data_IF_717187948764
#
_entry.id   IF_717187948764
#
_cell.length_a   1.000
_cell.length_b   1.000
_cell.length_c   1.000
_cell.angle_alpha   90.00
_cell.angle_beta   90.00
_cell.angle_gamma   90.00
#
_symmetry.space_group_name_H-M   'P 1'
#
loop_
_entity.id
_entity.type
_entity.pdbx_description
1 polymer ?
#
# COMPACT_ATOMS: atom_id res chain seq x y z
N UNK A 1 13.26 35.24 3.93
CA UNK A 1 14.40 34.05 2.84
C UNK A 1 13.39 33.28 1.63
N UNK A 2 14.18 33.54 0.39
CA UNK A 2 13.48 32.78 -0.48
C UNK A 2 13.36 31.90 -0.67
N UNK A 3 12.34 31.20 -0.94
CA UNK A 3 12.12 29.68 -1.19
C UNK A 3 12.91 28.93 -2.67
N UNK A 4 13.15 28.13 -2.18
CA UNK A 4 13.76 27.67 -3.80
C UNK A 4 12.84 26.45 -3.95
N UNK A 5 12.25 26.53 -5.36
CA UNK A 5 11.60 25.45 -5.74
C UNK A 5 12.07 24.49 -6.59
N UNK A 6 12.26 23.23 -6.82
CA UNK A 6 13.15 22.33 -7.92
C UNK A 6 11.61 21.30 -8.40
N UNK A 7 11.51 21.14 -9.75
CA UNK A 7 10.73 20.63 -10.22
C UNK A 7 11.86 19.03 -10.64
N UNK A 8 11.88 18.16 -9.94
CA UNK A 8 12.98 16.61 -10.75
C UNK A 8 12.37 16.45 -12.23
N UNK A 9 10.69 16.27 -12.62
CA UNK A 9 10.45 16.25 -13.90
C UNK A 9 10.61 17.19 -15.25
N UNK A 10 10.70 18.41 -13.98
CA UNK A 10 10.91 19.27 -15.46
C UNK A 10 12.61 19.43 -15.80
N UNK A 11 13.30 19.16 -14.80
CA UNK A 11 14.81 18.98 -14.71
C UNK A 11 14.99 17.78 -15.51
N UNK A 12 14.46 16.58 -15.58
CA UNK A 12 15.22 15.13 -16.13
C UNK A 12 14.36 15.71 -17.84
N UNK A 13 13.37 16.29 -18.21
CA UNK A 13 12.80 16.84 -19.38
C UNK A 13 14.00 17.45 -20.12
N UNK A 14 13.99 18.59 -19.75
CA UNK A 14 15.47 19.35 -19.86
C UNK A 14 16.22 19.14 -19.98
N UNK A 15 17.23 18.23 -19.52
CA UNK A 15 18.07 16.95 -19.43
C UNK A 15 17.88 16.36 -20.84
N UNK A 16 17.00 15.79 -21.10
CA UNK A 16 16.67 14.88 -22.70
C UNK A 16 16.57 15.67 -23.93
N UNK A 17 15.90 17.21 -23.41
CA UNK A 17 15.94 18.30 -24.58
C UNK A 17 17.12 18.24 -24.62
N UNK A 18 17.83 19.06 -24.08
CA UNK A 18 18.96 19.11 -24.06
C UNK A 18 20.22 18.50 -24.97
N UNK A 19 20.04 17.15 -24.70
CA UNK A 19 20.44 15.67 -25.23
C UNK A 19 20.39 15.98 -26.70
N UNK A 20 19.00 15.73 -26.77
CA UNK A 20 19.01 15.99 -28.29
C UNK A 20 19.64 17.13 -29.30
N UNK A 21 19.29 18.47 -28.50
CA UNK A 21 19.54 19.30 -28.96
C UNK A 21 21.16 19.06 -29.56
N UNK A 22 21.95 18.43 -28.13
CA UNK A 22 23.30 18.53 -28.70
C UNK A 22 23.64 16.77 -29.91
N UNK A 23 22.92 15.93 -29.73
CA UNK A 23 23.00 15.09 -30.82
C UNK A 23 22.88 15.85 -32.14
N UNK A 24 21.60 16.37 -32.49
CA UNK A 24 21.08 17.13 -33.60
C UNK A 24 22.65 18.74 -34.13
N UNK A 25 23.08 19.47 -32.90
CA UNK A 25 24.08 19.93 -33.30
C UNK A 25 25.90 19.06 -33.48
N UNK A 26 25.53 17.71 -32.93
CA UNK A 26 26.91 17.34 -33.63
C UNK A 26 26.47 16.71 -35.39
N UNK A 27 26.06 16.17 -35.14
CA UNK A 27 25.46 16.10 -36.65
C UNK A 27 25.72 17.37 -37.55
N UNK A 28 25.23 18.23 -37.29
CA UNK A 28 25.24 19.52 -38.09
C UNK A 28 26.66 19.58 -38.24
N UNK A 29 27.56 19.68 -37.28
CA UNK A 29 28.79 19.94 -36.86
C UNK A 29 29.62 19.07 -38.11
N UNK A 30 29.36 17.57 -37.86
CA UNK A 30 30.12 16.73 -38.89
C UNK A 30 30.16 16.71 -40.30
N UNK A 31 28.97 17.43 -40.62
CA UNK A 31 28.51 17.54 -42.63
C UNK A 31 29.39 19.07 -42.56
N UNK A 32 29.39 19.80 -41.64
CA UNK A 32 29.75 21.09 -41.51
C UNK A 32 31.74 21.01 -41.84
N UNK A 33 32.30 19.95 -41.13
CA UNK A 33 34.00 20.09 -40.90
C UNK A 33 34.60 20.20 -41.80
N UNK A 34 34.25 19.11 -42.98
CA UNK A 34 34.85 18.91 -44.12
C UNK A 34 34.98 19.77 -45.10
N UNK A 35 33.89 20.61 -45.27
CA UNK A 35 33.88 21.26 -46.42
C UNK A 35 34.47 22.83 -46.05
N UNK A 36 34.50 23.33 -44.47
CA UNK A 36 35.06 24.12 -44.44
C UNK A 36 36.71 23.76 -43.74
N UNK A 37 37.09 22.86 -43.66
CA UNK A 37 38.64 22.59 -43.09
C UNK A 37 39.10 22.65 -44.54
N UNK A 38 39.01 21.93 -45.42
CA UNK A 38 39.08 21.83 -47.09
C UNK A 38 38.91 23.44 -47.70
N UNK A 39 39.10 24.19 -47.40
CA UNK A 39 38.67 25.33 -48.29
C UNK A 39 39.72 25.56 -49.98
N UNK A 40 39.20 25.60 -50.58
CA UNK A 40 39.67 25.69 -51.98
C UNK A 40 40.28 27.16 -52.49
N UNK A 41 41.58 27.62 -52.73
CA UNK A 41 41.69 28.91 -53.28
C UNK A 41 41.24 28.94 -54.39
N UNK A 42 40.57 30.49 -54.34
CA UNK A 42 39.44 30.75 -55.63
C UNK A 42 40.62 31.08 -56.62
N UNK A 43 41.40 31.35 -57.15
CA UNK A 43 42.53 31.33 -57.92
C UNK A 43 44.15 30.55 -57.34
N UNK A 44 44.75 30.55 -58.29
CA UNK A 44 46.19 30.04 -58.10
C UNK A 44 46.89 31.03 -58.04
N UNK A 45 46.69 32.23 -57.49
CA UNK A 45 47.93 33.18 -57.04
C UNK A 45 47.69 33.37 -55.43
N UNK A 46 49.08 33.77 -54.89
CA UNK A 46 49.37 33.40 -53.55
C UNK A 46 48.58 34.05 -52.48
N UNK A 47 47.71 35.13 -53.08
CA UNK A 47 46.63 35.47 -51.94
C UNK A 47 45.73 34.96 -51.99
N UNK A 48 45.13 34.00 -53.12
CA UNK A 48 44.03 32.93 -52.52
C UNK A 48 44.45 32.15 -52.31
N UNK A 49 45.55 31.93 -52.00
CA UNK A 49 46.22 30.84 -51.56
C UNK A 49 46.04 30.78 -49.77
N UNK A 50 46.69 32.32 -49.49
CA UNK A 50 46.66 32.67 -48.49
C UNK A 50 45.27 32.52 -47.37
N UNK A 51 44.58 33.43 -48.62
CA UNK A 51 42.94 33.19 -47.94
C UNK A 51 42.29 32.10 -47.53
N UNK A 52 42.66 31.15 -48.18
CA UNK A 52 42.54 30.13 -48.24
C UNK A 52 42.19 29.18 -46.76
N UNK A 53 43.49 28.99 -46.82
CA UNK A 53 44.34 28.96 -45.14
C UNK A 53 44.09 29.53 -44.53
N UNK A 54 43.58 31.06 -44.09
CA UNK A 54 43.01 31.33 -42.76
C UNK A 54 41.99 31.14 -42.77
N UNK A 55 41.06 31.01 -43.50
CA UNK A 55 39.74 29.98 -43.09
C UNK A 55 39.68 28.65 -43.04
N UNK A 56 40.63 27.77 -42.88
CA UNK A 56 40.83 26.50 -42.73
C UNK A 56 41.20 26.46 -41.59
N UNK A 57 42.25 27.63 -41.18
CA UNK A 57 42.41 27.56 -39.88
C UNK A 57 41.59 27.62 -39.17
N UNK A 58 40.92 28.86 -38.89
CA UNK A 58 39.48 29.10 -38.59
C UNK A 58 38.91 28.13 -38.27
N UNK A 59 38.44 27.36 -39.14
CA UNK A 59 37.81 26.54 -39.18
C UNK A 59 38.18 25.33 -38.01
N UNK A 60 39.31 24.68 -38.59
CA UNK A 60 39.88 23.79 -38.02
C UNK A 60 39.77 24.32 -36.18
N UNK A 61 40.21 25.62 -35.63
CA UNK A 61 40.01 25.97 -34.65
C UNK A 61 38.49 25.76 -33.91
N UNK A 62 37.71 26.56 -35.02
CA UNK A 62 36.01 26.40 -34.69
C UNK A 62 35.57 24.56 -33.84
N UNK A 63 35.90 24.09 -34.88
CA UNK A 63 36.05 22.63 -35.02
C UNK A 63 36.22 21.94 -33.40
N UNK A 64 37.52 22.61 -33.08
CA UNK A 64 38.12 21.95 -31.59
C UNK A 64 37.57 22.76 -30.37
N UNK A 65 37.14 23.74 -30.55
CA UNK A 65 35.66 24.28 -29.41
C UNK A 65 34.72 23.82 -29.31
N UNK A 66 34.06 23.43 -30.81
CA UNK A 66 33.01 22.77 -30.72
C UNK A 66 32.92 21.30 -30.25
N UNK A 67 34.16 20.61 -30.04
CA UNK A 67 34.05 19.34 -29.69
C UNK A 67 34.08 19.30 -27.93
N UNK A 68 34.91 21.32 -27.30
CA UNK A 68 34.76 20.75 -26.02
C UNK A 68 33.43 20.82 -25.73
N UNK A 69 33.17 21.94 -26.03
CA UNK A 69 30.97 22.20 -26.37
C UNK A 69 30.23 20.99 -25.98
N UNK A 70 30.27 19.96 -27.30
CA UNK A 70 29.83 18.96 -26.84
C UNK A 70 29.84 17.91 -25.78
N UNK A 71 31.19 18.03 -25.69
CA UNK A 71 31.18 17.52 -24.07
C UNK A 71 30.77 17.98 -22.78
N UNK A 72 31.45 18.86 -22.72
CA UNK A 72 30.18 20.21 -21.48
C UNK A 72 28.87 19.65 -21.65
N UNK A 73 28.12 19.80 -22.80
CA UNK A 73 26.41 19.81 -23.03
C UNK A 73 25.97 18.26 -22.52
N UNK A 74 27.06 17.53 -22.52
CA UNK A 74 26.44 15.85 -22.30
C UNK A 74 27.07 15.75 -21.24
N UNK A 75 28.11 16.30 -20.19
CA UNK A 75 28.20 16.38 -19.08
C UNK A 75 27.37 17.00 -18.33
N UNK A 76 26.79 18.12 -18.55
CA UNK A 76 25.80 19.12 -18.01
C UNK A 76 24.28 18.69 -18.16
N UNK A 77 24.05 17.81 -19.24
CA UNK A 77 22.71 16.80 -19.23
C UNK A 77 22.88 15.77 -17.96
N UNK A 78 23.80 14.93 -17.99
CA UNK A 78 24.46 13.87 -16.97
C UNK A 78 23.95 14.37 -15.99
N UNK A 79 24.43 15.58 -15.38
CA UNK A 79 24.91 16.24 -14.49
C UNK A 79 22.82 16.76 -13.71
N UNK A 80 22.51 17.36 -14.49
CA UNK A 80 21.04 17.88 -14.33
C UNK A 80 20.44 16.44 -13.64
N UNK A 81 20.42 15.06 -15.25
CA UNK A 81 19.89 14.03 -14.66
C UNK A 81 19.73 13.91 -13.05
N UNK A 82 21.25 14.08 -12.80
CA UNK A 82 21.39 13.10 -11.49
C UNK A 82 21.14 14.37 -10.56
N UNK A 83 21.19 15.32 -10.59
CA UNK A 83 20.34 16.62 -9.80
C UNK A 83 18.86 16.44 -9.73
N UNK A 84 18.26 16.00 -10.80
CA UNK A 84 16.89 15.68 -11.04
C UNK A 84 16.41 14.63 -9.80
N UNK A 85 16.97 13.84 -10.05
CA UNK A 85 16.89 12.24 -9.07
C UNK A 85 17.54 12.39 -7.84
N UNK A 86 18.00 13.55 -7.23
CA UNK A 86 18.73 13.78 -6.01
C UNK A 86 17.96 14.26 -5.42
N UNK A 87 16.74 15.59 -6.01
CA UNK A 87 15.68 16.19 -5.22
C UNK A 87 14.55 15.13 -5.09
N UNK A 88 14.34 14.73 -6.12
CA UNK A 88 13.30 13.35 -6.48
C UNK A 88 13.43 12.50 -5.15
N UNK A 89 14.49 12.05 -4.73
CA UNK A 89 15.05 11.20 -3.38
C UNK A 89 14.27 12.01 -2.01
N UNK A 90 15.16 13.46 -1.96
CA UNK A 90 14.87 14.31 -1.39
C UNK A 90 13.69 14.42 -1.05
N UNK A 91 12.38 14.69 -1.42
CA UNK A 91 11.34 14.93 -1.60
C UNK A 91 10.21 13.18 -1.28
N UNK A 92 10.72 12.22 -1.78
CA UNK A 92 10.17 11.39 -0.89
C UNK A 92 10.55 10.94 0.08
N UNK A 93 11.75 11.35 0.60
CA UNK A 93 12.24 10.88 2.21
C UNK A 93 11.41 12.28 3.03
N UNK A 94 11.25 13.24 2.78
CA UNK A 94 10.45 14.35 3.35
C UNK A 94 8.92 13.88 3.39
N UNK A 95 8.66 13.27 2.11
CA UNK A 95 7.33 13.10 2.48
C UNK A 95 6.80 11.61 3.14
N UNK A 96 7.82 10.39 3.35
CA UNK A 96 7.74 9.96 3.84
C UNK A 96 7.86 10.01 5.89
N UNK A 97 8.73 11.15 5.98
CA UNK A 97 9.09 12.04 7.38
C UNK A 97 7.93 12.79 7.52
N UNK A 98 6.73 13.23 6.88
CA UNK A 98 5.38 13.62 6.97
C UNK A 98 4.64 12.71 7.18
N UNK A 99 4.89 11.58 6.79
CA UNK A 99 3.55 10.63 6.95
C UNK A 99 3.89 9.82 7.98
N UNK A 100 5.42 9.91 8.62
CA UNK A 100 5.26 9.36 10.24
C UNK A 100 4.52 9.82 11.19
N UNK A 101 3.79 8.67 11.73
CA UNK A 101 3.16 9.15 13.03
C UNK A 101 3.34 8.41 14.54
N UNK A 102 4.39 9.18 14.99
CA UNK A 102 5.06 8.48 16.15
C UNK A 102 3.69 7.79 16.78
N UNK A 103 2.68 8.55 17.14
CA UNK A 103 1.51 7.82 17.81
C UNK A 103 1.00 7.21 17.36
N UNK A 104 0.68 6.34 15.93
CA UNK A 104 0.45 5.13 15.49
C UNK A 104 1.12 3.62 16.20
N UNK A 105 2.57 4.12 16.44
CA UNK A 105 3.59 2.69 16.69
C UNK A 105 3.09 2.86 18.59
N UNK A 106 2.77 4.17 19.31
CA UNK A 106 2.97 3.97 20.76
C UNK A 106 1.47 3.82 20.78
N UNK A 107 0.22 3.92 20.00
CA UNK A 107 -1.02 3.37 19.98
C UNK A 107 -1.02 1.54 19.94
N UNK A 108 -0.67 1.16 18.91
CA UNK A 108 -0.17 0.10 18.76
C UNK A 108 0.60 -0.71 19.70
N UNK A 109 1.33 -0.63 20.29
CA UNK A 109 1.99 -1.28 21.65
C UNK A 109 1.34 -0.93 23.03
N UNK A 110 0.24 0.33 23.18
CA UNK A 110 -0.56 0.23 24.27
C UNK A 110 -1.71 -0.61 23.90
N UNK A 111 -2.62 -0.93 22.65
CA UNK A 111 -3.55 -1.34 22.45
C UNK A 111 -3.14 -3.36 22.45
N UNK A 112 -1.92 -3.40 22.23
CA UNK A 112 -1.69 -4.74 22.25
C UNK A 112 -2.23 -5.56 23.66
N UNK A 113 -1.84 -5.60 24.50
CA UNK A 113 -2.65 -6.14 25.38
C UNK A 113 -3.99 -6.03 25.78
N UNK A 114 -4.75 -5.12 25.76
CA UNK A 114 -5.99 -5.45 25.57
C UNK A 114 -6.94 -6.04 24.16
N UNK A 115 -6.10 -6.15 23.16
CA UNK A 115 -6.60 -6.91 21.94
C UNK A 115 -5.77 -8.40 22.71
N UNK A 116 -4.92 -8.58 22.82
CA UNK A 116 -4.44 -10.06 23.50
C UNK A 116 -5.56 -10.56 24.26
N UNK A 117 -5.63 -9.87 25.69
CA UNK A 117 -7.03 -10.05 26.73
C UNK A 117 -8.39 -10.36 26.20
N UNK A 118 -9.07 -9.78 25.06
CA UNK A 118 -10.45 -10.23 24.04
C UNK A 118 -10.02 -11.25 23.31
N UNK A 119 -8.62 -11.41 22.80
CA UNK A 119 -8.56 -12.57 22.03
C UNK A 119 -8.76 -14.02 22.94
N UNK A 120 -8.02 -14.02 23.92
CA UNK A 120 -7.84 -15.39 25.08
C UNK A 120 -9.60 -15.32 25.54
N UNK A 121 -10.00 -14.12 26.09
CA UNK A 121 -11.56 -14.02 26.72
C UNK A 121 -12.98 -14.93 25.11
N UNK A 122 -12.69 -14.18 23.82
CA UNK A 122 -12.96 -15.04 23.19
C UNK A 122 -12.68 -16.53 22.80
N UNK A 123 -11.58 -17.19 23.11
CA UNK A 123 -11.36 -18.19 22.83
C UNK A 123 -12.07 -19.27 24.37
N UNK A 124 -11.60 -18.29 25.35
CA UNK A 124 -12.10 -18.64 26.52
C UNK A 124 -13.88 -19.04 26.64
N UNK A 125 -14.51 -18.25 25.78
CA UNK A 125 -15.70 -18.00 25.86
C UNK A 125 -16.67 -19.01 25.35
N UNK A 126 -15.45 -19.34 24.20
CA UNK A 126 -16.23 -20.18 22.53
C UNK A 126 -15.98 -21.53 23.13
N UNK A 127 -14.87 -22.02 24.28
CA UNK A 127 -14.40 -23.31 24.47
C UNK A 127 -15.44 -23.72 25.66
N UNK A 128 -15.79 -22.95 26.41
CA UNK A 128 -16.76 -22.55 27.89
C UNK A 128 -18.47 -23.45 27.00
N UNK A 129 -18.34 -22.43 26.11
CA UNK A 129 -19.47 -22.74 25.26
C UNK A 129 -19.62 -24.27 24.78
N UNK A 130 -18.67 -24.89 23.94
CA UNK A 130 -18.80 -26.20 23.47
C UNK A 130 -19.07 -26.88 24.54
N UNK A 131 -17.74 -26.73 25.90
CA UNK A 131 -18.15 -27.67 27.02
C UNK A 131 -19.55 -27.45 27.79
N UNK A 132 -20.25 -26.34 27.99
CA UNK A 132 -21.67 -26.66 28.36
C UNK A 132 -22.86 -26.94 27.72
N UNK A 133 -22.58 -27.05 25.90
CA UNK A 133 -23.62 -27.61 25.40
C UNK A 133 -22.90 -29.34 25.36
N UNK A 134 -21.63 -29.87 25.16
CA UNK A 134 -21.41 -31.05 25.12
C UNK A 134 -21.63 -31.56 27.13
N UNK A 135 -21.78 -30.99 28.29
CA UNK A 135 -22.77 -31.38 29.48
C UNK A 135 -23.90 -31.21 29.40
N UNK A 136 -24.86 -30.80 28.50
CA UNK A 136 -26.00 -30.61 28.18
C UNK A 136 -26.62 -32.12 28.39
N UNK A 137 -26.42 -32.51 27.04
CA UNK A 137 -26.05 -33.75 26.51
C UNK A 137 -26.20 -35.09 27.70
N UNK A 138 -25.78 -35.00 28.83
CA UNK A 138 -25.70 -36.24 29.51
C UNK A 138 -26.17 -35.52 30.77
N UNK A 139 -27.18 -34.49 30.94
CA UNK A 139 -28.00 -34.30 32.24
C UNK A 139 -29.30 -34.62 31.60
N UNK A 140 -29.74 -34.45 30.29
CA UNK A 140 -30.90 -34.34 29.19
C UNK A 140 -31.44 -36.03 29.61
N UNK A 141 -30.74 -37.27 30.05
CA UNK A 141 -31.96 -38.43 30.45
C UNK A 141 -32.31 -38.49 32.00
N UNK A 142 -31.38 -37.84 32.90
CA UNK A 142 -31.73 -37.75 34.12
C UNK A 142 -32.85 -36.26 34.10
N UNK A 143 -32.85 -35.26 33.43
CA UNK A 143 -34.10 -33.94 33.57
C UNK A 143 -35.28 -34.65 33.03
N UNK A 144 -35.40 -35.81 31.57
CA UNK A 144 -36.21 -36.62 31.11
C UNK A 144 -36.70 -37.77 32.61
N UNK A 145 -36.25 -38.39 32.82
CA UNK A 145 -36.06 -39.05 33.81
C UNK A 145 -36.97 -38.84 34.97
N UNK A 146 -36.63 -37.74 35.44
CA UNK A 146 -37.29 -36.77 36.77
C UNK A 146 -38.67 -36.34 36.09
N UNK A 147 -38.45 -35.72 35.03
CA UNK A 147 -39.84 -34.96 34.96
C UNK A 147 -41.12 -35.98 34.68
N UNK A 148 -40.78 -37.50 34.25
CA UNK A 148 -41.48 -38.48 33.83
C UNK A 148 -41.84 -39.35 35.06
N UNK A 149 -41.16 -39.09 35.81
CA UNK A 149 -41.53 -39.46 37.82
C UNK A 149 -42.01 -38.66 37.95
N UNK A 150 -42.21 -37.43 38.16
CA UNK A 150 -43.05 -36.30 38.41
C UNK A 150 -44.43 -36.23 38.14
N UNK A 151 -44.69 -36.28 36.68
CA UNK A 151 -45.59 -36.99 36.27
C UNK A 151 -46.58 -38.00 36.66
N UNK A 152 -45.80 -38.95 36.80
CA UNK A 152 -46.61 -40.18 36.84
C UNK A 152 -46.57 -39.96 38.54
N UNK A 153 -46.18 -39.30 39.59
CA UNK A 153 -46.38 -39.22 40.14
C UNK A 153 -48.03 -38.38 40.80
N UNK A 154 -47.91 -37.25 40.11
CA UNK A 154 -49.19 -36.51 39.72
C UNK A 154 -50.24 -37.26 39.12
N UNK A 155 -50.11 -37.96 38.51
CA UNK A 155 -50.98 -38.90 37.50
C UNK A 155 -52.10 -39.93 39.02
N UNK A 156 -50.76 -40.34 38.98
CA UNK A 156 -51.48 -41.45 40.53
C UNK A 156 -52.13 -40.67 41.66
N UNK A 157 -51.44 -39.84 41.83
CA UNK A 157 -52.26 -38.77 43.20
C UNK A 157 -53.41 -38.44 42.79
N UNK A 158 -53.65 -38.04 41.42
CA UNK A 158 -55.19 -37.31 40.92
C UNK A 158 -55.83 -39.24 40.60
N UNK A 159 -55.74 -40.00 40.79
CA UNK A 159 -56.45 -41.03 40.02
C UNK A 159 -56.83 -41.24 41.42
N UNK A 160 -55.68 -41.89 42.57
CA UNK A 160 -56.61 -41.90 43.84
C UNK A 160 -57.57 -41.13 44.87
N UNK A 161 -57.17 -39.93 43.89
CA UNK A 161 -58.12 -38.43 44.96
C UNK A 161 -59.60 -38.63 44.13
N UNK A 162 -59.59 -39.22 42.54
CA UNK A 162 -60.71 -39.39 41.97
C UNK A 162 -61.78 -40.45 42.46
N UNK A 163 -61.20 -41.39 42.83
CA UNK A 163 -61.40 -42.94 43.61
C UNK A 163 -61.83 -42.48 45.15
N UNK A 164 -61.08 -41.73 45.78
CA UNK A 164 -61.91 -41.46 47.25
C UNK A 164 -62.92 -40.32 47.02
N UNK A 165 -63.13 -39.81 45.60
CA UNK A 165 -64.70 -38.68 45.86
C UNK A 165 -65.71 -39.52 45.29
N UNK A 166 -65.43 -40.38 44.25
CA UNK A 166 -66.40 -41.46 43.75
C UNK A 166 -66.64 -42.20 44.99
N UNK A 167 -65.66 -43.23 46.00
CA UNK A 167 -66.12 -43.68 46.94
C UNK A 167 -67.17 -43.17 48.06
N UNK A 168 -66.78 -41.79 48.26
CA UNK A 168 -67.99 -40.77 49.06
C UNK A 168 -69.15 -41.15 48.72
N UNK A 169 -69.56 -40.96 47.12
CA UNK A 169 -70.71 -40.25 46.69
C UNK A 169 -71.31 -41.76 46.36
N UNK A 170 -70.84 -42.57 46.63
CA UNK A 170 -71.47 -44.09 46.19
C UNK A 170 -71.84 -44.29 47.34
N UNK A 171 -71.34 -44.29 49.12
CA UNK A 171 -71.64 -44.52 49.93
C UNK A 171 -72.56 -43.62 50.98
N UNK A 172 -72.67 -42.26 50.04
CA UNK A 172 -73.82 -41.23 51.04
C UNK A 172 -74.82 -40.99 50.32
N UNK A 173 -75.88 -41.69 50.31
CA UNK A 173 -77.61 -40.93 49.88
C UNK A 173 -78.30 -41.92 50.80
N UNK A 174 -78.98 -41.87 51.35
CA UNK A 174 -80.42 -42.15 52.03
C UNK A 174 -81.14 -42.70 51.02
N UNK A 175 -81.76 -43.93 51.33
CA UNK A 175 -82.95 -44.57 50.74
C UNK A 175 -84.64 -44.71 52.08
N UNK A 176 -85.22 -43.32 51.91
CA UNK A 176 -86.44 -43.29 52.89
C UNK A 176 -87.31 -44.28 52.41
N UNK A 177 -87.73 -45.27 53.07
CA UNK A 177 -88.79 -46.05 53.26
C UNK A 177 -89.73 -45.92 54.06
N UNK A 178 -90.76 -45.33 54.31
CA UNK A 178 -91.76 -45.27 55.15
C UNK A 178 -91.95 -45.74 56.57
#
# INVERSE_FOLDING_TARGET
MSYVMATPELMAAAATDLAAIGSTLRAAHLTAAAPTVGVIPAAADEVSAAVAQVFSQAAQSFQGLVGKASTFGEQFAQQLTGGAGAYAAAEAVNAASVAFDPNSIIQELIDAPASLLSTFNSLYNSASGVLKFMLSFLELPVYIGYEALVLTYLTLAGLIALEQTLAKFLTGAPIPIP
#
